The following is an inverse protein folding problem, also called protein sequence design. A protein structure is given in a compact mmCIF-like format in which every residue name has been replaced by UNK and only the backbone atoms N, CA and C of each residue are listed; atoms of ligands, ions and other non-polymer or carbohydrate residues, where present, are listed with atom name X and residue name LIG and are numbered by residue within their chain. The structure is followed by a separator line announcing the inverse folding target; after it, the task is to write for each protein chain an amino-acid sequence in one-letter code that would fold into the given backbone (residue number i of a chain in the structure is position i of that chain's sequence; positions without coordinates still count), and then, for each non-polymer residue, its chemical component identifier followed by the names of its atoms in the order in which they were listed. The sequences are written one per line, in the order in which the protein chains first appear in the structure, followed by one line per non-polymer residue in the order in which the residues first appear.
data_IF_900154447286
#
_entry.id   IF_900154447286
#
_cell.length_a   1.000
_cell.length_b   1.000
_cell.length_c   1.000
_cell.angle_alpha   90.00
_cell.angle_beta   90.00
_cell.angle_gamma   90.00
#
_symmetry.space_group_name_H-M   'P 1'
#
loop_
_entity.id
_entity.type
_entity.pdbx_description
1 polymer ?
#
# COMPACT_ATOMS: atom_id res chain seq x y z
N UNK A 1 19.08 -9.70 14.81
CA UNK A 1 18.77 -8.47 15.67
C UNK A 1 17.49 -8.03 14.82
N UNK A 2 16.28 -8.56 15.29
CA UNK A 2 14.70 -7.59 14.95
C UNK A 2 14.53 -6.87 15.58
N UNK A 3 14.10 -5.50 15.08
CA UNK A 3 13.50 -3.99 15.07
C UNK A 3 12.63 -4.48 16.15
N UNK A 4 12.38 -3.92 17.05
CA UNK A 4 10.88 -4.24 17.57
C UNK A 4 9.75 -2.90 16.58
N UNK A 5 9.35 -3.82 16.07
CA UNK A 5 7.99 -2.80 15.23
C UNK A 5 7.19 -2.23 17.05
N UNK A 6 7.25 -1.14 16.72
CA UNK A 6 6.31 -0.60 17.67
C UNK A 6 5.68 0.14 16.53
N UNK A 7 3.71 -0.70 17.08
CA UNK A 7 3.17 -0.15 16.26
C UNK A 7 3.24 1.20 16.45
N UNK A 8 2.87 1.66 14.92
CA UNK A 8 2.37 3.44 14.74
C UNK A 8 1.10 2.74 14.88
N UNK A 9 0.29 3.21 15.94
CA UNK A 9 -1.32 3.38 15.88
C UNK A 9 -1.37 4.93 15.03
N UNK A 10 -0.71 5.84 14.39
CA UNK A 10 -0.83 6.62 13.64
C UNK A 10 -0.53 6.12 12.20
N UNK A 11 -1.65 6.86 11.31
CA UNK A 11 -1.52 6.63 10.16
C UNK A 11 -0.47 7.39 9.22
N UNK A 12 -0.11 6.30 8.08
CA UNK A 12 1.22 7.41 7.64
C UNK A 12 0.80 8.51 6.81
N UNK A 13 -0.37 8.79 6.62
CA UNK A 13 -0.53 9.70 6.19
C UNK A 13 -0.54 11.32 7.24
N UNK A 14 -0.40 10.67 8.22
CA UNK A 14 -0.43 11.92 9.13
C UNK A 14 1.17 12.33 9.66
N UNK A 15 1.65 13.68 9.22
CA UNK A 15 2.98 13.55 9.50
C UNK A 15 3.39 13.20 10.73
N UNK A 16 4.85 12.58 10.79
CA UNK A 16 4.87 12.08 12.64
C UNK A 16 6.22 13.24 12.94
N UNK A 17 6.77 14.04 12.37
CA UNK A 17 7.43 15.21 12.68
C UNK A 17 6.57 16.23 13.43
N UNK A 18 7.33 16.43 13.79
CA UNK A 18 6.61 17.80 14.98
C UNK A 18 5.24 17.58 15.32
N UNK A 19 4.68 16.13 15.87
CA UNK A 19 3.22 15.77 15.95
C UNK A 19 3.67 15.70 17.72
N UNK A 20 2.42 16.43 18.31
CA UNK A 20 2.56 16.54 19.71
C UNK A 20 1.22 15.62 19.88
N UNK A 21 0.29 15.66 19.31
CA UNK A 21 -1.28 14.69 19.67
C UNK A 21 -1.79 14.22 18.55
N UNK A 22 -2.18 12.83 18.76
CA UNK A 22 -3.27 12.83 17.28
C UNK A 22 -4.68 12.41 18.36
N UNK A 23 -5.80 12.40 17.81
CA UNK A 23 -6.93 11.88 18.32
C UNK A 23 -7.88 11.60 17.39
N UNK A 24 -7.78 10.38 17.06
CA UNK A 24 -8.86 9.54 15.94
C UNK A 24 -10.12 9.21 16.33
N UNK A 25 -10.53 9.41 17.36
CA UNK A 25 -11.49 9.60 18.36
C UNK A 25 -12.35 7.94 17.81
N UNK A 26 -11.29 6.71 17.83
CA UNK A 26 -12.00 5.46 17.70
C UNK A 26 -12.59 4.92 19.34
N UNK A 27 -13.56 5.50 19.40
CA UNK A 27 -14.36 5.08 20.87
C UNK A 27 -14.07 5.83 22.33
N UNK A 28 -12.64 6.36 22.11
CA UNK A 28 -12.18 7.06 23.19
C UNK A 28 -11.25 8.40 22.52
N UNK A 29 -10.72 9.14 23.63
CA UNK A 29 -10.11 10.74 23.51
C UNK A 29 -8.99 10.23 23.98
N UNK A 30 -8.44 8.74 23.41
CA UNK A 30 -6.54 9.00 23.71
C UNK A 30 -5.84 9.57 22.51
N UNK A 31 -4.82 9.98 22.88
CA UNK A 31 -3.68 10.14 22.32
C UNK A 31 -2.82 9.04 21.33
N UNK A 32 -3.00 8.83 20.83
CA UNK A 32 -2.75 7.93 19.30
C UNK A 32 -0.70 8.21 19.23
N UNK A 33 -0.65 9.57 18.93
CA UNK A 33 0.41 9.97 18.84
C UNK A 33 1.97 9.04 19.44
N UNK A 34 1.52 8.86 20.46
CA UNK A 34 2.63 8.17 21.30
C UNK A 34 3.17 9.15 22.06
N UNK A 35 2.76 10.59 22.32
CA UNK A 35 3.60 10.86 23.13
C UNK A 35 2.35 11.19 25.16
N UNK A 36 1.41 9.87 24.27
CA UNK A 36 0.75 10.51 26.00
C UNK A 36 -0.12 11.43 26.39
N UNK A 37 -0.46 12.53 25.43
CA UNK A 37 -1.60 13.93 25.51
C UNK A 37 -2.82 13.23 26.32
N UNK A 38 -3.01 12.01 26.54
CA UNK A 38 -4.42 11.64 26.25
C UNK A 38 -5.63 12.83 26.95
N UNK A 39 -6.80 13.06 26.14
CA UNK A 39 -7.87 13.74 26.92
C UNK A 39 -8.52 12.86 27.71
N UNK A 40 -9.29 13.72 28.51
CA UNK A 40 -10.41 13.27 29.34
C UNK A 40 -11.26 13.52 28.64
N UNK A 41 -12.57 12.71 28.63
CA UNK A 41 -13.76 12.64 27.97
C UNK A 41 -14.80 13.23 29.22
N UNK A 42 -15.56 14.44 28.65
CA UNK A 42 -16.69 14.63 29.78
C UNK A 42 -17.82 14.43 29.18
N UNK A 43 -18.25 13.49 28.79
CA UNK A 43 -19.93 13.34 28.28
C UNK A 43 -19.94 12.98 26.49
N UNK A 44 -18.30 13.16 25.98
CA UNK A 44 -18.66 12.75 24.28
C UNK A 44 -18.52 11.23 24.27
N UNK A 45 -19.93 10.86 23.14
CA UNK A 45 -20.36 9.60 23.07
C UNK A 45 -18.90 9.48 21.65
N UNK A 46 -19.41 8.42 20.71
CA UNK A 46 -18.58 8.08 19.65
C UNK A 46 -19.58 7.47 18.71
N UNK A 47 -19.65 8.85 17.21
CA UNK A 47 -20.78 8.06 16.20
C UNK A 47 -19.45 7.60 15.46
N UNK A 48 -20.23 7.31 14.12
CA UNK A 48 -19.65 7.10 12.60
C UNK A 48 -18.84 8.25 11.96
N UNK A 49 -17.63 7.94 11.39
CA UNK A 49 -16.54 8.65 10.71
C UNK A 49 -17.52 9.37 9.34
N UNK A 50 -16.47 10.00 8.61
CA UNK A 50 -15.90 9.99 7.16
C UNK A 50 -16.80 8.88 6.18
N UNK A 51 -16.19 7.71 6.86
CA UNK A 51 -15.87 6.72 5.93
C UNK A 51 -17.03 5.49 6.23
N UNK A 52 -17.74 6.04 6.98
CA UNK A 52 -18.56 4.78 8.05
C UNK A 52 -18.28 3.66 8.74
N UNK A 53 -17.01 4.24 9.38
CA UNK A 53 -16.57 3.27 10.77
C UNK A 53 -17.72 3.68 11.75
N UNK A 54 -18.02 2.99 12.68
CA UNK A 54 -19.05 3.19 13.69
C UNK A 54 -18.00 3.09 14.59
N UNK A 55 -18.33 4.19 15.70
CA UNK A 55 -17.51 4.81 16.76
C UNK A 55 -15.88 5.53 16.31
N UNK A 56 -15.95 5.89 15.58
CA UNK A 56 -14.90 6.39 14.79
C UNK A 56 -14.43 8.02 14.80
N UNK A 57 -15.45 8.66 15.07
CA UNK A 57 -15.89 10.15 15.59
C UNK A 57 -16.31 10.40 16.70
N UNK A 58 -15.56 11.62 17.48
CA UNK A 58 -16.53 12.37 18.65
C UNK A 58 -17.46 12.63 18.02
N UNK A 59 -18.76 12.81 19.00
CA UNK A 59 -20.22 13.03 19.23
C UNK A 59 -20.21 13.88 20.32
N UNK A 60 -20.60 15.39 19.53
CA UNK A 60 -20.25 16.48 20.99
C UNK A 60 -21.84 17.18 20.76
N UNK A 61 -22.47 17.23 22.04
CA UNK A 61 -24.05 17.46 21.97
C UNK A 61 -24.41 19.02 22.07
N UNK A 62 -23.48 19.70 21.97
CA UNK A 62 -24.13 21.34 21.97
C UNK A 62 -24.26 22.00 22.97
N UNK A 63 -23.85 21.30 24.25
CA UNK A 63 -24.37 21.93 25.50
C UNK A 63 -23.51 21.41 26.74
N UNK A 64 -22.86 20.37 26.85
CA UNK A 64 -21.95 19.89 27.93
C UNK A 64 -20.63 18.98 27.44
N UNK A 65 -20.59 18.31 26.27
CA UNK A 65 -19.88 17.33 26.07
C UNK A 65 -18.58 18.16 25.58
N UNK A 66 -17.51 17.65 26.23
CA UNK A 66 -15.95 18.51 25.61
C UNK A 66 -15.09 17.44 25.81
N UNK A 67 -14.09 17.35 25.01
CA UNK A 67 -12.52 16.43 25.55
C UNK A 67 -12.06 17.50 26.35
N UNK A 68 -10.95 17.43 27.19
CA UNK A 68 -10.01 18.62 27.79
C UNK A 68 -8.56 17.44 27.91
N UNK A 69 -7.51 18.23 27.99
CA UNK A 69 -6.67 17.98 28.61
C UNK A 69 -5.41 19.13 28.47
N UNK A 70 -3.66 18.39 28.48
CA UNK A 70 -2.45 19.43 28.56
C UNK A 70 -1.61 18.54 28.02
N UNK A 71 -1.38 19.43 26.52
CA UNK A 71 -0.37 19.62 25.50
C UNK A 71 0.95 19.36 26.20
N UNK A 72 1.64 18.17 26.98
CA UNK A 72 2.84 18.01 26.85
C UNK A 72 3.74 17.98 25.87
N UNK A 73 4.81 19.24 25.91
CA UNK A 73 5.73 18.88 25.05
C UNK A 73 5.72 20.18 24.04
N UNK A 74 4.86 21.11 24.35
CA UNK A 74 4.44 22.09 23.35
C UNK A 74 5.08 23.49 24.42
N UNK A 75 6.39 23.96 24.09
CA UNK A 75 7.72 24.29 24.73
C UNK A 75 7.11 26.12 23.91
N UNK A 76 6.65 26.92 24.59
CA UNK A 76 6.29 28.13 23.73
C UNK A 76 6.75 28.22 22.01
N UNK A 77 5.92 27.51 21.50
CA UNK A 77 6.76 26.95 19.88
C UNK A 77 6.45 28.04 18.56
N UNK A 78 7.36 28.73 18.14
CA UNK A 78 7.05 29.62 17.19
C UNK A 78 6.19 29.60 16.12
N UNK A 79 6.04 27.99 15.97
CA UNK A 79 5.04 27.67 14.84
C UNK A 79 4.05 26.75 15.04
N UNK A 80 2.90 26.68 15.07
CA UNK A 80 2.12 25.59 15.22
C UNK A 80 0.95 25.08 13.59
N UNK A 81 0.37 24.16 14.32
CA UNK A 81 -0.49 24.00 13.16
C UNK A 81 -1.24 22.86 14.24
N UNK A 82 -3.01 22.90 13.70
CA UNK A 82 -3.85 22.25 14.06
C UNK A 82 -4.78 21.61 12.59
N UNK A 83 -5.07 20.64 12.96
CA UNK A 83 -6.04 20.12 11.78
C UNK A 83 -7.05 19.29 12.36
N UNK A 84 -8.35 19.73 12.04
CA UNK A 84 -9.70 18.81 12.35
C UNK A 84 -10.47 18.52 11.09
N UNK A 85 -10.81 17.31 11.15
CA UNK A 85 -12.52 16.85 10.84
C UNK A 85 -13.33 16.90 11.55
N UNK A 86 -14.59 17.77 10.49
CA UNK A 86 -16.13 18.18 11.32
C UNK A 86 -16.68 18.05 10.51
N UNK A 87 -17.92 17.49 11.29
CA UNK A 87 -19.33 17.42 11.09
C UNK A 87 -19.96 17.87 11.61
N UNK A 88 -20.60 19.53 10.87
CA UNK A 88 -21.40 20.40 11.91
C UNK A 88 -22.94 20.31 12.11
N UNK A 89 -23.43 20.23 13.11
CA UNK A 89 -24.67 19.96 12.95
C UNK A 89 -25.57 21.40 13.32
N UNK A 90 -24.76 22.70 13.31
CA UNK A 90 -26.04 23.77 14.26
C UNK A 90 -25.76 23.86 15.56
N UNK A 91 -26.25 24.79 15.51
CA UNK A 91 -26.74 25.31 17.51
C UNK A 91 -27.63 24.40 18.01
N UNK A 92 -27.26 23.60 18.59
CA UNK A 92 -28.04 22.96 19.77
C UNK A 92 -28.20 23.78 21.60
N UNK A 93 -27.53 24.57 21.39
CA UNK A 93 -27.52 25.66 22.66
C UNK A 93 -27.89 27.20 23.21
N UNK A 94 -27.45 27.82 22.06
CA UNK A 94 -27.98 29.43 22.58
C UNK A 94 -27.10 29.69 23.04
N UNK A 95 -25.63 30.15 22.45
CA UNK A 95 -24.68 30.94 22.67
C UNK A 95 -24.30 31.24 21.39
N UNK A 96 -23.17 32.31 20.80
CA UNK A 96 -23.17 32.79 19.52
C UNK A 96 -22.05 32.62 18.71
N UNK A 97 -21.15 31.37 19.66
CA UNK A 97 -20.17 30.54 19.03
C UNK A 97 -20.03 29.07 19.35
N UNK A 98 -20.40 28.03 18.37
CA UNK A 98 -19.62 26.89 18.52
C UNK A 98 -18.53 26.43 18.42
N UNK A 99 -17.33 26.32 19.55
CA UNK A 99 -16.29 26.16 19.81
C UNK A 99 -15.44 24.66 19.70
N UNK A 100 -15.26 24.50 18.18
CA UNK A 100 -14.56 23.25 18.13
C UNK A 100 -13.33 22.83 18.41
N UNK A 101 -12.25 24.07 19.23
CA UNK A 101 -10.98 23.69 19.49
C UNK A 101 -10.51 25.17 20.52
N UNK A 102 -10.21 24.98 21.63
CA UNK A 102 -9.52 26.03 22.33
C UNK A 102 -8.02 25.59 22.77
N UNK A 103 -6.95 26.56 22.61
CA UNK A 103 -5.53 26.12 23.40
C UNK A 103 -5.61 27.40 24.66
N UNK A 104 -5.34 27.00 25.51
CA UNK A 104 -5.35 27.82 26.68
C UNK A 104 -6.47 27.68 27.47
N UNK A 105 -6.59 29.01 28.46
CA UNK A 105 -7.72 29.04 29.81
C UNK A 105 -8.70 29.92 29.66
N UNK A 106 -9.99 29.97 30.38
CA UNK A 106 -10.80 31.09 29.81
C UNK A 106 -10.52 32.86 30.21
N UNK A 107 -10.79 33.15 29.08
CA UNK A 107 -10.73 35.09 29.17
C UNK A 107 -8.85 34.79 28.66
N UNK A 108 -7.72 33.69 28.36
CA UNK A 108 -6.89 33.94 28.10
C UNK A 108 -6.85 32.67 27.16
N UNK A 109 -7.14 32.57 25.64
CA UNK A 109 -7.06 31.68 25.05
C UNK A 109 -5.78 32.08 23.79
N UNK A 110 -4.71 31.28 24.10
CA UNK A 110 -3.39 31.35 23.20
C UNK A 110 -3.96 31.37 22.01
N UNK A 111 -5.03 30.49 21.66
CA UNK A 111 -5.83 30.47 20.68
C UNK A 111 -7.22 29.38 20.73
N UNK A 112 -8.24 29.87 19.64
CA UNK A 112 -9.56 29.40 19.75
C UNK A 112 -10.35 29.29 18.23
N UNK A 113 -10.85 28.49 17.93
CA UNK A 113 -11.57 28.14 16.75
C UNK A 113 -12.94 27.70 16.97
N UNK A 114 -13.77 28.61 16.07
CA UNK A 114 -15.22 28.17 16.38
C UNK A 114 -15.99 28.99 15.46
N UNK A 115 -17.01 28.29 14.96
CA UNK A 115 -18.20 29.00 14.04
C UNK A 115 -19.14 30.04 14.55
N UNK A 116 -19.17 31.02 14.16
CA UNK A 116 -19.77 32.21 15.11
C UNK A 116 -21.28 32.59 14.21
N UNK A 117 -22.76 32.19 14.87
CA UNK A 117 -23.20 32.08 14.17
C UNK A 117 -23.88 33.21 14.29
N UNK A 118 -23.81 34.47 14.60
CA UNK A 118 -24.48 35.87 14.34
C UNK A 118 -23.76 36.89 13.31
N UNK A 119 -22.48 36.04 12.55
CA UNK A 119 -21.72 36.20 11.35
C UNK A 119 -21.67 35.15 10.59
N UNK A 120 -21.72 34.00 10.31
CA UNK A 120 -22.35 33.07 9.55
C UNK A 120 -20.09 32.89 9.40
N UNK A 121 -19.99 32.84 9.93
CA UNK A 121 -18.32 33.26 9.56
C UNK A 121 -17.32 32.08 10.65
N UNK A 122 -16.58 31.80 9.96
CA UNK A 122 -15.37 31.12 10.80
C UNK A 122 -14.70 31.98 11.70
N UNK A 123 -14.43 31.98 13.16
CA UNK A 123 -14.09 32.41 13.61
C UNK A 123 -12.24 31.96 14.54
N UNK A 124 -11.44 32.53 14.17
CA UNK A 124 -10.32 32.09 15.31
C UNK A 124 -9.70 33.17 15.43
N UNK A 125 -9.79 33.28 17.01
CA UNK A 125 -9.53 33.93 18.00
C UNK A 125 -7.73 33.86 18.44
N UNK A 126 -7.25 34.76 18.69
CA UNK A 126 -5.92 34.45 19.50
C UNK A 126 -5.47 35.71 20.26
N UNK A 127 -5.13 35.36 21.29
CA UNK A 127 -4.54 36.77 21.94
C UNK A 127 -3.94 37.78 21.20
N UNK A 128 -3.23 37.69 19.96
CA UNK A 128 -2.56 38.61 19.26
C UNK A 128 -3.16 38.98 17.72
N UNK A 129 -4.11 38.33 17.69
CA UNK A 129 -4.55 38.69 16.67
C UNK A 129 -6.43 38.13 16.65
N UNK A 130 -7.11 38.62 16.11
CA UNK A 130 -8.96 38.77 16.12
C UNK A 130 -9.13 39.16 14.81
N UNK A 131 -9.26 37.61 13.81
CA UNK A 131 -10.13 38.11 12.34
C UNK A 131 -11.59 37.34 12.19
N UNK A 132 -12.57 38.35 11.95
CA UNK A 132 -13.30 38.02 11.65
C UNK A 132 -13.31 37.84 9.70
N UNK A 133 -13.81 36.49 9.52
CA UNK A 133 -13.54 36.87 7.74
C UNK A 133 -14.60 35.52 7.55
N UNK A 134 -15.23 35.83 6.16
CA UNK A 134 -15.86 35.12 5.34
C UNK A 134 -16.89 33.92 5.70
N UNK A 135 -18.35 34.44 4.98
CA UNK A 135 -19.19 33.52 5.11
C UNK A 135 -18.70 32.07 4.24
N UNK A 136 -18.28 31.14 5.57
CA UNK A 136 -18.36 29.48 5.24
C UNK A 136 -19.23 29.04 5.90
N UNK A 137 -20.10 28.14 4.67
CA UNK A 137 -21.20 27.05 5.51
C UNK A 137 -20.42 25.95 5.64
N UNK A 138 -20.45 25.51 6.71
CA UNK A 138 -19.71 24.20 7.28
C UNK A 138 -20.98 23.35 7.59
N UNK A 139 -22.40 23.33 7.71
CA UNK A 139 -23.35 22.66 8.59
C UNK A 139 -23.49 21.36 7.20
N UNK A 140 -23.87 20.29 8.03
CA UNK A 140 -24.62 19.36 7.23
C UNK A 140 -23.27 18.43 6.12
N UNK A 141 -22.34 18.52 6.70
CA UNK A 141 -20.83 17.89 5.90
C UNK A 141 -19.91 18.10 6.44
N UNK A 142 -19.05 17.13 5.98
CA UNK A 142 -17.52 16.81 6.40
C UNK A 142 -16.73 17.73 5.80
N UNK A 143 -16.33 18.51 6.81
CA UNK A 143 -15.13 19.77 6.68
C UNK A 143 -13.91 19.32 7.22
N UNK A 144 -12.73 19.24 6.43
CA UNK A 144 -11.63 19.30 6.85
C UNK A 144 -10.61 21.02 6.94
N UNK A 145 -10.61 21.18 8.31
CA UNK A 145 -10.45 22.72 8.39
C UNK A 145 -8.60 22.40 9.25
N UNK A 146 -7.92 22.99 8.48
CA UNK A 146 -6.39 23.27 8.89
C UNK A 146 -5.88 24.42 9.28
N UNK A 147 -4.94 25.03 10.30
CA UNK A 147 -4.85 26.31 10.89
C UNK A 147 -3.19 25.79 10.92
N UNK A 148 -2.17 26.53 10.02
CA UNK A 148 -1.16 26.37 9.91
C UNK A 148 -0.68 28.61 10.76
N UNK A 149 -0.19 28.42 11.66
CA UNK A 149 0.66 29.53 12.39
C UNK A 149 1.99 29.47 12.64
N UNK A 150 3.01 30.71 11.47
CA UNK A 150 3.89 30.92 12.19
C UNK A 150 4.61 32.18 12.68
N UNK A 151 6.00 32.58 12.04
CA UNK A 151 6.29 33.57 12.55
C UNK A 151 6.11 34.65 11.48
N UNK A 152 5.14 35.90 11.55
CA UNK A 152 4.64 36.27 10.44
C UNK A 152 3.44 36.08 9.93
N UNK A 153 3.07 35.19 10.02
CA UNK A 153 1.94 34.45 8.87
C UNK A 153 0.77 33.15 9.76
N UNK A 154 -0.02 33.36 9.48
CA UNK A 154 -1.26 32.65 9.67
C UNK A 154 -2.27 31.99 8.49
N UNK A 155 -1.94 30.86 8.24
CA UNK A 155 -2.77 30.68 7.23
C UNK A 155 -4.17 29.46 7.84
N UNK A 156 -5.18 29.65 6.70
CA UNK A 156 -6.23 28.71 7.05
C UNK A 156 -6.48 28.09 5.51
N UNK A 157 -7.22 26.50 5.84
CA UNK A 157 -7.13 25.49 5.12
C UNK A 157 -8.40 25.00 5.22
N UNK A 158 -9.21 24.99 4.16
CA UNK A 158 -10.73 23.82 4.19
C UNK A 158 -10.80 23.37 2.68
N UNK A 159 -10.84 21.76 3.43
CA UNK A 159 -10.55 20.77 2.48
C UNK A 159 -9.54 20.75 1.28
N UNK A 160 -8.27 20.99 2.25
CA UNK A 160 -7.10 20.97 1.42
C UNK A 160 -6.91 22.24 0.72
N UNK A 161 -7.69 23.04 0.65
CA UNK A 161 -7.33 24.12 -0.47
C UNK A 161 -6.89 25.37 0.90
N UNK A 162 -5.80 26.06 0.26
CA UNK A 162 -5.85 27.75 1.22
C UNK A 162 -7.05 28.42 0.96
N UNK A 163 -7.64 28.77 1.93
CA UNK A 163 -8.85 29.98 2.07
C UNK A 163 -7.94 30.77 2.44
N UNK A 164 -7.68 31.17 3.62
CA UNK A 164 -7.21 32.48 3.89
C UNK A 164 -5.74 32.72 4.42
N UNK A 165 -4.65 33.40 3.96
CA UNK A 165 -3.17 33.61 4.46
C UNK A 165 -2.86 35.34 5.15
N UNK A 166 -3.46 34.94 6.03
CA UNK A 166 -3.09 36.79 6.60
C UNK A 166 -1.26 36.70 6.86
N UNK A 167 -1.02 38.33 6.85
CA UNK A 167 0.21 38.50 7.03
C UNK A 167 0.09 39.77 8.41
N UNK A 168 1.56 39.53 8.76
CA UNK A 168 2.08 40.10 9.93
C UNK A 168 1.30 39.83 11.44
N UNK A 169 1.10 38.37 11.29
CA UNK A 169 0.81 37.36 12.32
C UNK A 169 2.00 37.95 13.16
N UNK A 170 2.36 38.22 14.14
CA UNK A 170 3.36 37.94 15.62
C UNK A 170 3.31 37.07 16.26
N UNK A 171 3.25 35.82 15.45
CA UNK A 171 3.84 34.03 16.85
C UNK A 171 5.09 34.66 17.33
N UNK A 172 4.77 34.85 18.82
CA UNK A 172 5.77 35.56 19.78
C UNK A 172 5.68 36.33 20.34
N UNK A 173 6.46 36.25 21.90
CA UNK A 173 6.15 37.97 22.58
C UNK A 173 5.41 37.80 23.42
N UNK A 174 4.26 37.24 23.16
CA UNK A 174 2.68 37.86 24.13
C UNK A 174 1.72 36.86 23.76
N UNK A 175 1.98 36.14 22.52
CA UNK A 175 0.60 35.18 21.92
C UNK A 175 0.17 34.42 22.70
N UNK A 176 1.41 33.41 22.91
CA UNK A 176 1.30 31.88 23.71
C UNK A 176 1.27 32.24 25.10
N UNK A 177 -0.09 32.20 25.90
CA UNK A 177 -0.09 32.51 26.92
C UNK A 177 0.40 31.88 28.09
N UNK A 178 1.52 30.70 28.37
CA UNK A 178 1.93 29.98 29.41
C UNK A 178 1.25 28.74 29.50
N UNK A 179 -0.22 28.63 28.47
CA UNK A 179 -0.63 27.30 28.87
C UNK A 179 -1.13 26.14 28.01
N UNK A 180 -0.74 25.00 28.27
CA UNK A 180 -1.15 24.07 27.45
C UNK A 180 -2.07 22.91 27.29
N UNK A 181 -3.16 23.81 28.27
CA UNK A 181 -4.33 23.35 28.62
C UNK A 181 -5.27 23.33 27.11
N UNK A 182 -5.90 21.84 26.43
CA UNK A 182 -6.86 22.03 25.59
C UNK A 182 -7.74 21.49 25.58
N UNK A 183 -9.04 22.32 24.65
CA UNK A 183 -10.18 21.58 24.49
C UNK A 183 -10.63 21.17 23.37
N UNK A 184 -11.28 20.71 22.79
CA UNK A 184 -11.88 19.84 21.73
C UNK A 184 -13.39 19.86 21.88
N UNK A 185 -14.46 20.71 21.14
CA UNK A 185 -15.60 20.23 21.01
C UNK A 185 -16.37 20.91 21.97
N UNK A 186 -15.76 21.77 23.03
CA UNK A 186 -15.76 23.21 23.76
C UNK A 186 -14.80 23.52 24.44
N UNK A 187 -15.43 24.45 25.71
CA UNK A 187 -14.09 25.16 26.38
C UNK A 187 -14.70 25.80 27.90
N UNK A 188 -13.73 26.29 28.06
CA UNK A 188 -13.67 26.89 29.32
C UNK A 188 -14.60 28.00 29.43
N UNK A 189 -15.15 28.72 28.01
CA UNK A 189 -16.09 29.60 28.25
C UNK A 189 -17.41 29.44 28.25
N UNK A 190 -18.14 27.88 28.61
CA UNK A 190 -19.28 27.26 28.16
C UNK A 190 -20.05 27.21 27.09
N UNK A 191 -18.86 27.05 26.06
CA UNK A 191 -19.44 27.17 24.44
C UNK A 191 -19.25 25.98 24.19
N UNK A 192 -20.12 25.06 23.23
CA UNK A 192 -19.78 23.93 23.20
C UNK A 192 -19.86 23.56 21.30
N UNK A 193 -19.61 23.13 20.43
CA UNK A 193 -19.97 22.17 19.36
C UNK A 193 -20.97 21.52 19.20
N UNK A 194 -22.06 21.27 18.19
CA UNK A 194 -22.66 20.19 18.41
C UNK A 194 -22.46 19.19 16.59
N UNK A 195 -22.39 17.86 16.44
CA UNK A 195 -22.11 17.16 15.58
C UNK A 195 -20.97 16.32 15.67
N UNK A 196 -20.14 16.18 14.72
CA UNK A 196 -19.10 15.03 15.12
C UNK A 196 -17.36 15.66 14.80
N UNK A 197 -16.55 15.73 15.55
CA UNK A 197 -15.41 15.89 15.36
C UNK A 197 -14.42 14.47 15.22
N UNK A 198 -13.66 14.56 14.38
CA UNK A 198 -13.13 13.38 13.90
C UNK A 198 -11.01 13.28 13.79
N UNK A 199 -10.20 13.05 14.02
CA UNK A 199 -8.97 13.08 13.13
C UNK A 199 -8.09 14.51 13.92
N UNK A 200 -8.42 14.85 14.95
CA UNK A 200 -7.53 16.09 15.39
C UNK A 200 -6.29 15.94 16.05
N UNK A 201 -5.30 16.40 14.37
CA UNK A 201 -3.77 16.67 14.78
C UNK A 201 -3.26 17.73 15.11
N UNK A 202 -2.37 17.97 16.51
CA UNK A 202 -1.62 19.33 16.59
C UNK A 202 0.05 18.82 16.22
N UNK A 203 0.68 19.81 15.81
CA UNK A 203 2.01 19.85 15.75
C UNK A 203 2.98 21.10 16.26
N UNK A 204 3.77 21.10 16.55
CA UNK A 204 4.73 22.05 16.90
C UNK A 204 5.86 22.67 15.78
N UNK A 205 5.30 22.64 14.75
CA UNK A 205 5.69 23.19 13.43
C UNK A 205 4.54 23.41 12.98
N UNK A 206 4.76 24.46 11.47
CA UNK A 206 4.17 24.80 10.45
C UNK A 206 3.80 23.34 9.61
N UNK A 207 2.78 22.89 9.03
CA UNK A 207 2.70 22.02 8.07
C UNK A 207 2.80 22.78 6.54
N UNK A 208 3.41 21.73 5.93
CA UNK A 208 3.63 21.87 3.98
C UNK A 208 1.91 22.00 3.35
N UNK A 209 1.95 22.59 2.39
CA UNK A 209 0.81 22.24 1.60
C UNK A 209 0.55 20.60 1.01
N UNK A 210 1.64 20.30 0.66
CA UNK A 210 1.79 18.75 0.42
C UNK A 210 0.92 17.87 1.74
N UNK A 211 1.21 18.25 2.77
CA UNK A 211 1.15 17.53 4.09
C UNK A 211 -0.22 17.62 4.27
N UNK A 212 -1.07 18.89 4.16
CA UNK A 212 -2.46 19.15 4.72
C UNK A 212 -3.31 18.86 3.43
N UNK A 213 -2.76 18.90 2.01
CA UNK A 213 -3.48 18.01 1.51
C UNK A 213 -3.17 16.56 1.63
N UNK A 214 -1.95 15.80 2.18
CA UNK A 214 -1.83 14.62 2.68
C UNK A 214 -3.23 14.07 3.67
N UNK A 215 -3.32 14.75 3.84
CA UNK A 215 -4.08 14.72 5.61
C UNK A 215 -5.78 14.99 4.60
N UNK A 216 -6.15 15.56 3.84
CA UNK A 216 -7.52 15.72 3.10
C UNK A 216 -8.13 14.28 2.25
N UNK A 217 -6.97 14.11 2.03
CA UNK A 217 -7.15 13.38 0.43
C UNK A 217 -7.20 12.25 0.72
N UNK A 218 -7.07 11.42 2.14
CA UNK A 218 -6.92 10.22 2.38
C UNK A 218 -8.19 9.37 2.36
N UNK A 219 -8.05 8.32 1.60
CA UNK A 219 -9.03 6.94 1.32
C UNK A 219 -8.96 6.07 1.84
N UNK A 220 -10.07 5.20 2.60
CA UNK A 220 -9.62 4.34 3.40
C UNK A 220 -9.23 3.41 2.36
N UNK A 221 -8.16 2.74 3.62
CA UNK A 221 -7.33 1.80 2.46
C UNK A 221 -8.58 0.34 2.98
N UNK A 222 -8.67 -0.05 1.59
CA UNK A 222 -9.30 -1.32 1.67
C UNK A 222 -8.47 -2.47 2.00
N UNK A 223 -8.66 -3.19 3.32
CA UNK A 223 -8.10 -4.28 3.61
C UNK A 223 -8.68 -5.43 2.95
N UNK A 224 -7.16 -6.37 2.69
CA UNK A 224 -7.27 -7.23 2.12
C UNK A 224 -6.25 -7.83 1.11
N UNK A 225 -6.31 -9.08 0.48
CA UNK A 225 -4.46 -9.49 0.13
C UNK A 225 -4.53 -8.71 -0.75
N UNK A 226 -3.56 -8.08 -1.14
CA UNK A 226 -2.60 -7.33 -2.54
C UNK A 226 -1.69 -8.06 -2.93
N UNK A 227 -1.24 -9.37 -3.00
CA UNK A 227 -0.68 -10.36 -3.56
C UNK A 227 -1.41 -10.79 -4.58
N UNK A 228 -1.22 -10.43 -6.38
CA UNK A 228 -1.97 -11.18 -6.95
C UNK A 228 -1.82 -12.73 -7.45
N UNK A 229 -0.96 -12.67 -6.71
CA UNK A 229 -0.54 -14.44 -6.65
C UNK A 229 -1.40 -15.11 -5.96
N UNK A 230 -1.79 -14.74 -4.82
CA UNK A 230 -2.53 -15.34 -3.42
C UNK A 230 -3.64 -15.60 -4.35
N UNK A 231 -3.98 -16.78 -3.06
CA UNK A 231 -5.16 -17.35 -3.18
C UNK A 231 -6.87 -16.52 -3.19
N UNK A 232 -6.98 -16.06 -2.47
CA UNK A 232 -7.71 -14.43 -2.11
C UNK A 232 -7.21 -12.94 -2.08
N UNK A 233 -6.44 -13.00 -3.57
CA UNK A 233 -6.43 -11.20 -3.95
C UNK A 233 -7.68 -10.81 -3.81
N UNK A 234 -7.24 -9.46 -3.66
CA UNK A 234 -8.57 -8.71 -3.77
C UNK A 234 -8.06 -7.40 -4.67
N UNK A 235 -8.63 -7.39 -5.66
CA UNK A 235 -8.69 -6.33 -6.62
C UNK A 235 -8.59 -4.79 -6.42
N UNK A 236 -9.55 -4.52 -5.57
CA UNK A 236 -9.57 -3.50 -4.84
C UNK A 236 -8.89 -3.20 -3.57
N UNK A 237 -8.12 -4.12 -2.76
CA UNK A 237 -7.80 -4.17 -1.71
C UNK A 237 -6.40 -2.70 -1.87
N UNK A 238 -6.37 -1.88 -1.55
CA UNK A 238 -5.12 -0.68 -0.97
C UNK A 238 -4.18 -0.94 0.32
N UNK A 239 -4.68 -1.80 0.92
CA UNK A 239 -3.41 -2.18 2.19
C UNK A 239 -3.60 -3.78 2.37
N UNK A 240 -2.70 -4.39 2.53
CA UNK A 240 -2.45 -5.68 2.65
C UNK A 240 -3.04 -5.87 4.11
N UNK A 241 -3.78 -6.70 4.38
CA UNK A 241 -3.98 -7.03 5.26
C UNK A 241 -3.32 -8.28 6.36
N UNK A 242 -2.10 -9.24 5.92
CA UNK A 242 -2.04 -10.18 6.06
C UNK A 242 -2.87 -11.63 5.89
N UNK A 243 -3.86 -10.93 5.16
CA UNK A 243 -5.23 -12.34 5.05
C UNK A 243 -4.13 -13.00 3.80
N UNK A 244 -3.60 -13.08 2.85
CA UNK A 244 -3.03 -13.85 1.71
C UNK A 244 -2.90 -15.02 2.31
N UNK A 245 -3.93 -15.76 1.31
CA UNK A 245 -3.30 -17.27 1.42
C UNK A 245 -2.41 -17.45 0.63
N UNK A 246 -1.47 -18.35 0.50
CA UNK A 246 -0.59 -18.51 -0.40
C UNK A 246 -1.24 -19.74 -1.34
N UNK A 247 -0.54 -18.91 -2.86
CA UNK A 247 -0.64 -19.90 -3.84
C UNK A 247 0.35 -20.84 -4.36
N UNK A 248 0.10 -21.53 -5.25
CA UNK A 248 1.41 -22.63 -5.59
C UNK A 248 0.98 -23.54 -6.51
N UNK A 249 2.22 -24.22 -7.09
CA UNK A 249 2.23 -25.80 -7.20
C UNK A 249 2.14 -26.63 -6.38
N UNK A 250 1.35 -27.39 -6.33
CA UNK A 250 0.45 -28.83 -5.26
C UNK A 250 1.21 -29.73 -5.49
N UNK A 251 2.27 -29.92 -6.37
CA UNK A 251 2.56 -31.15 -6.98
C UNK A 251 4.00 -31.14 -6.45
N UNK A 252 4.43 -32.27 -5.55
CA UNK A 252 5.47 -32.27 -4.81
C UNK A 252 6.93 -32.42 -5.73
N UNK A 253 6.67 -33.26 -6.84
CA UNK A 253 7.88 -33.17 -8.03
C UNK A 253 7.86 -32.18 -8.70
N UNK A 254 7.49 -30.90 -8.69
CA UNK A 254 7.07 -29.57 -9.19
C UNK A 254 8.53 -28.98 -8.49
N UNK A 255 9.48 -28.17 -9.59
CA UNK A 255 10.30 -27.13 -8.81
C UNK A 255 9.86 -25.90 -8.05
N UNK A 256 8.47 -25.61 -8.50
CA UNK A 256 8.16 -24.18 -8.07
C UNK A 256 6.56 -24.96 -6.76
N UNK A 257 7.04 -26.03 -6.13
CA UNK A 257 6.30 -26.40 -5.63
C UNK A 257 6.29 -25.76 -4.14
N UNK A 258 4.76 -25.64 -3.74
CA UNK A 258 4.49 -24.64 -2.53
C UNK A 258 3.68 -25.82 -1.93
N UNK A 259 4.20 -26.31 -0.23
CA UNK A 259 3.30 -27.35 0.68
C UNK A 259 2.61 -26.31 1.50
N UNK A 260 2.50 -25.09 1.22
CA UNK A 260 1.72 -23.93 2.26
C UNK A 260 0.53 -23.61 1.04
N UNK A 261 0.91 -24.09 -0.29
CA UNK A 261 -0.22 -23.39 -1.19
C UNK A 261 -1.46 -24.28 -1.03
N UNK A 262 -2.48 -22.88 -0.69
CA UNK A 262 -4.23 -23.65 -0.58
C UNK A 262 -4.92 -23.69 -1.60
N UNK A 263 -4.55 -22.63 -3.06
CA UNK A 263 -5.30 -23.27 -4.14
C UNK A 263 -3.75 -23.39 -5.23
N UNK A 264 -4.19 -23.54 -6.69
CA UNK A 264 -3.47 -23.58 -7.74
C UNK A 264 -2.84 -22.45 -8.04
N UNK A 265 -1.32 -21.88 -8.01
CA UNK A 265 -1.00 -20.44 -8.39
C UNK A 265 -0.37 -20.85 -9.71
N UNK A 266 0.84 -20.42 -9.44
CA UNK A 266 1.60 -20.22 -11.15
C UNK A 266 1.70 -22.23 -11.43
N UNK A 267 1.77 -22.41 -12.53
CA UNK A 267 2.06 -23.73 -13.37
C UNK A 267 2.96 -24.16 -12.49
N UNK A 268 2.98 -25.77 -12.15
CA UNK A 268 3.69 -26.26 -11.83
C UNK A 268 4.91 -26.59 -12.95
N UNK A 269 6.14 -25.99 -12.83
CA UNK A 269 7.37 -26.41 -13.57
C UNK A 269 8.32 -27.41 -13.16
N UNK A 270 8.62 -27.98 -14.30
CA UNK A 270 9.58 -29.45 -14.25
C UNK A 270 11.23 -29.15 -14.35
N UNK A 271 10.74 -27.93 -14.71
CA UNK A 271 12.24 -27.86 -15.40
C UNK A 271 13.68 -27.40 -14.98
N UNK A 272 13.40 -27.21 -13.87
CA UNK A 272 14.41 -27.11 -12.49
C UNK A 272 14.78 -28.62 -12.23
N UNK A 273 14.21 -29.86 -12.81
CA UNK A 273 15.37 -31.38 -12.72
C UNK A 273 15.96 -31.59 -14.02
N UNK A 274 16.69 -30.96 -14.48
CA UNK A 274 18.08 -31.61 -15.25
C UNK A 274 19.02 -32.12 -14.04
N UNK A 275 18.49 -33.40 -13.12
CA UNK A 275 19.48 -34.13 -12.28
C UNK A 275 19.50 -35.10 -11.69
N UNK A 276 20.51 -36.28 -11.36
CA UNK A 276 20.34 -37.34 -11.21
C UNK A 276 19.21 -37.60 -9.98
N UNK A 277 18.37 -37.98 -10.21
CA UNK A 277 17.23 -38.67 -9.30
C UNK A 277 15.71 -37.85 -9.32
N UNK A 278 15.44 -37.36 -10.56
CA UNK A 278 14.27 -36.63 -10.75
C UNK A 278 13.54 -37.91 -12.08
N UNK A 279 14.05 -38.69 -12.28
CA UNK A 279 13.42 -39.09 -13.96
C UNK A 279 12.55 -39.98 -13.35
N UNK A 280 11.30 -39.57 -14.37
CA UNK A 280 10.02 -40.37 -14.02
C UNK A 280 10.03 -41.99 -14.14
N UNK A 281 9.14 -42.58 -13.46
CA UNK A 281 8.86 -44.02 -13.49
C UNK A 281 9.21 -44.44 -15.07
N UNK A 282 10.65 -45.33 -14.96
CA UNK A 282 11.17 -46.27 -15.95
C UNK A 282 12.33 -45.21 -17.25
N UNK A 283 12.84 -44.38 -16.25
CA UNK A 283 14.11 -43.50 -16.31
C UNK A 283 15.04 -43.41 -15.90
N UNK A 284 16.59 -43.01 -16.78
CA UNK A 284 17.38 -42.78 -15.81
C UNK A 284 18.12 -41.74 -15.90
N UNK A 285 19.29 -40.76 -15.24
CA UNK A 285 19.78 -39.62 -15.67
C UNK A 285 20.80 -40.17 -15.97
N UNK A 286 21.18 -39.59 -17.69
CA UNK A 286 22.02 -39.59 -18.31
C UNK A 286 23.02 -38.26 -17.89
N UNK A 287 24.50 -39.05 -17.81
CA UNK A 287 25.32 -37.82 -17.14
C UNK A 287 26.38 -37.04 -18.02
N UNK A 288 25.91 -37.73 -19.36
CA UNK A 288 27.44 -36.89 -20.68
C UNK A 288 26.14 -36.47 -21.61
N UNK A 289 25.19 -36.64 -21.64
CA UNK A 289 23.78 -36.01 -22.21
C UNK A 289 23.03 -35.19 -21.56
N UNK A 290 23.33 -34.73 -19.71
CA UNK A 290 22.72 -34.24 -18.70
C UNK A 290 21.08 -33.84 -19.13
N UNK A 291 20.41 -35.29 -19.40
CA UNK A 291 19.13 -35.38 -19.80
C UNK A 291 18.41 -36.78 -19.07
N UNK A 292 17.42 -36.92 -18.44
CA UNK A 292 17.07 -38.42 -18.20
C UNK A 292 16.78 -39.00 -19.69
N UNK A 293 17.34 -40.24 -19.81
CA UNK A 293 16.86 -40.83 -20.74
C UNK A 293 15.58 -42.30 -20.34
N UNK A 294 15.27 -42.60 -21.80
CA UNK A 294 14.25 -44.33 -20.59
C UNK A 294 15.36 -45.19 -20.32
N UNK A 295 15.22 -45.84 -19.46
CA UNK A 295 15.59 -46.91 -19.16
C UNK A 295 15.31 -47.96 -19.65
N UNK A 296 16.07 -48.09 -21.22
CA UNK A 296 15.78 -49.09 -22.02
C UNK A 296 17.07 -50.23 -21.78
N UNK A 297 16.54 -50.72 -21.51
CA UNK A 297 17.41 -52.19 -21.15
C UNK A 297 17.26 -53.28 -22.17
N UNK A 298 18.36 -53.40 -23.51
CA UNK A 298 19.29 -53.88 -23.29
C UNK A 298 19.84 -53.72 -24.61
N UNK A 299 21.17 -53.44 -24.83
CA UNK A 299 21.86 -52.64 -26.11
C UNK A 299 21.73 -53.76 -27.32
N UNK A 300 21.40 -55.25 -26.51
CA UNK A 300 21.26 -56.12 -27.86
C UNK A 300 19.91 -56.54 -27.52
N UNK A 301 19.06 -56.37 -27.02
CA UNK A 301 17.45 -56.74 -27.31
C UNK A 301 17.36 -55.99 -29.16
N UNK A 302 17.04 -57.05 -29.50
CA UNK A 302 16.81 -56.40 -30.90
C UNK A 302 15.47 -56.20 -31.16
N UNK A 303 14.68 -57.63 -30.93
CA UNK A 303 13.42 -57.45 -30.92
C UNK A 303 12.01 -56.43 -30.11
N UNK A 304 12.89 -55.34 -29.11
CA UNK A 304 12.45 -54.75 -28.06
C UNK A 304 11.58 -55.50 -27.32
N UNK A 305 11.75 -56.55 -26.76
CA UNK A 305 10.34 -56.96 -25.74
C UNK A 305 10.92 -56.43 -24.60
N UNK A 306 12.46 -56.22 -24.23
CA UNK A 306 12.61 -56.08 -22.91
C UNK A 306 13.41 -56.93 -22.37
N UNK A 307 13.60 -58.34 -22.84
CA UNK A 307 14.50 -59.06 -22.93
C UNK A 307 15.22 -60.13 -23.26
N UNK A 308 16.88 -59.95 -23.45
CA UNK A 308 17.67 -60.34 -24.74
C UNK A 308 17.43 -62.07 -24.08
N UNK A 309 16.68 -62.55 -25.15
CA UNK A 309 16.52 -64.05 -24.87
C UNK A 309 16.78 -64.53 -26.51
N UNK A 310 16.49 -65.58 -26.57
CA UNK A 310 16.69 -66.60 -27.82
C UNK A 310 16.19 -65.96 -29.23
N UNK A 311 15.20 -65.00 -28.65
CA UNK A 311 14.58 -64.08 -30.50
C UNK A 311 15.47 -63.56 -30.79
N UNK A 312 16.70 -62.63 -29.82
CA UNK A 312 17.15 -61.79 -30.14
C UNK A 312 18.29 -62.53 -30.86
N UNK A 313 18.80 -63.49 -30.53
CA UNK A 313 19.81 -64.29 -31.09
C UNK A 313 19.29 -64.99 -32.79
N UNK A 314 18.01 -65.22 -32.30
CA UNK A 314 18.09 -65.73 -33.77
C UNK A 314 17.89 -64.29 -34.71
N UNK A 315 17.77 -63.76 -34.30
CA UNK A 315 17.51 -62.24 -35.07
C UNK A 315 19.36 -61.80 -35.46
N UNK A 316 20.16 -61.71 -34.60
CA UNK A 316 21.50 -61.84 -34.85
C UNK A 316 21.99 -63.19 -35.80
N UNK A 317 21.60 -63.73 -35.63
CA UNK A 317 22.07 -64.92 -36.52
C UNK A 317 21.49 -64.97 -37.97
N UNK A 318 19.96 -64.30 -38.16
CA UNK A 318 19.97 -64.09 -39.40
C UNK A 318 20.24 -63.22 -40.37
N UNK A 319 20.56 -62.18 -40.02
CA UNK A 319 21.82 -61.29 -40.43
C UNK A 319 23.53 -61.73 -40.70
N UNK A 320 23.50 -62.59 -40.03
CA UNK A 320 25.01 -62.93 -39.66
C UNK A 320 25.74 -63.60 -40.97
N UNK A 321 26.78 -62.37 -41.60
CA UNK A 321 27.49 -63.64 -42.51
C UNK A 321 26.43 -62.71 -43.39
N UNK A 322 25.74 -61.72 -43.91
CA UNK A 322 25.04 -61.66 -44.70
C UNK A 322 25.90 -60.33 -45.19
N UNK A 323 26.53 -60.43 -46.97
CA UNK A 323 27.47 -59.78 -47.21
C UNK A 323 26.43 -58.21 -47.40
N UNK A 324 27.02 -57.28 -46.97
CA UNK A 324 27.20 -55.81 -47.33
C UNK A 324 27.02 -55.71 -49.01
N UNK A 325 26.35 -55.57 -49.64
CA UNK A 325 26.40 -55.21 -50.84
C UNK A 325 26.14 -53.87 -51.00
N UNK A 326 26.87 -53.03 -51.10
CA UNK A 326 27.79 -52.09 -51.41
C UNK A 326 26.35 -51.40 -52.85
N UNK A 327 25.11 -50.95 -52.40
CA UNK A 327 23.95 -50.44 -53.18
C UNK A 327 24.30 -49.91 -54.65
N UNK A 328 24.30 -50.69 -55.76
CA UNK A 328 24.84 -50.14 -56.75
C UNK A 328 23.55 -48.30 -56.91
N UNK A 329 24.65 -47.47 -56.27
CA UNK A 329 24.22 -45.90 -56.56
C UNK A 329 23.33 -45.63 -57.38
N UNK A 330 21.71 -45.78 -57.57
CA UNK A 330 20.64 -45.21 -58.29
C UNK A 330 21.21 -44.55 -59.30
N UNK A 331 20.88 -44.66 -60.91
CA UNK A 331 21.61 -43.07 -61.38
C UNK A 331 20.19 -42.12 -62.17
N UNK A 332 19.19 -41.89 -61.39
CA UNK A 332 18.64 -40.83 -60.85
C UNK A 332 19.21 -39.85 -60.48
N UNK A 333 20.33 -39.38 -59.98
CA UNK A 333 20.46 -38.26 -59.89
C UNK A 333 21.16 -37.21 -60.85
N UNK A 334 19.63 -36.51 -61.41
CA UNK A 334 19.95 -35.82 -62.42
C UNK A 334 21.01 -34.60 -62.22
N UNK A 335 21.64 -34.63 -63.35
CA UNK A 335 22.64 -33.73 -63.59
C UNK A 335 22.35 -32.13 -62.59
N UNK A 336 23.94 -32.03 -61.70
CA UNK A 336 23.69 -30.90 -60.90
C UNK A 336 23.57 -29.46 -61.63
N UNK A 337 22.44 -29.02 -61.62
CA UNK A 337 22.11 -27.78 -62.66
C UNK A 337 22.39 -26.61 -61.55
N UNK A 338 23.18 -25.37 -61.84
CA UNK A 338 24.02 -24.40 -61.07
C UNK A 338 22.66 -23.60 -60.68
N UNK A 339 22.74 -23.64 -59.59
CA UNK A 339 21.20 -22.72 -58.91
C UNK A 339 20.41 -23.92 -57.30
N UNK A 340 20.83 -24.88 -57.96
CA UNK A 340 20.06 -25.84 -57.10
C UNK A 340 21.24 -25.47 -55.67
N UNK A 341 20.65 -25.80 -54.43
CA UNK A 341 20.86 -25.51 -53.17
C UNK A 341 21.87 -26.98 -53.05
N UNK A 342 23.49 -26.66 -52.58
CA UNK A 342 23.67 -27.87 -51.91
C UNK A 342 23.99 -28.61 -50.65
N UNK A 343 23.71 -29.44 -50.14
CA UNK A 343 24.19 -29.85 -48.61
C UNK A 343 25.36 -30.08 -48.33
N UNK A 344 26.36 -29.99 -47.67
CA UNK A 344 27.78 -30.31 -47.37
C UNK A 344 28.29 -30.03 -45.67
N UNK A 345 28.61 -31.48 -45.08
CA UNK A 345 28.50 -31.24 -43.74
C UNK A 345 27.60 -30.78 -42.96
N UNK A 346 26.11 -31.07 -43.60
CA UNK A 346 24.80 -30.60 -42.42
C UNK A 346 24.58 -29.02 -42.98
N UNK A 347 25.54 -28.67 -43.32
CA UNK A 347 24.84 -26.77 -43.92
C UNK A 347 24.74 -26.68 -45.67
N UNK A 348 23.12 -26.06 -45.81
CA UNK A 348 22.89 -25.60 -47.17
C UNK A 348 23.75 -24.88 -47.81
N UNK A 349 24.03 -24.72 -49.26
CA UNK A 349 25.19 -23.25 -49.79
C UNK A 349 23.87 -23.27 -50.93
N UNK A 350 23.70 -21.71 -51.07
CA UNK A 350 23.37 -21.69 -52.35
C UNK A 350 24.60 -21.26 -53.51
N UNK A 351 24.22 -22.12 -54.55
CA UNK A 351 25.24 -22.03 -56.15
C UNK A 351 24.88 -21.31 -56.42
N UNK A 352 25.75 -20.36 -57.45
CA UNK A 352 25.92 -19.05 -57.98
C UNK A 352 26.94 -19.38 -59.60
N UNK A 353 26.12 -19.35 -60.37
CA UNK A 353 27.17 -19.63 -61.89
C UNK A 353 27.96 -18.32 -62.11
N UNK A 354 29.10 -18.64 -62.34
CA UNK A 354 29.70 -16.93 -62.96
C UNK A 354 31.28 -17.22 -63.93
N UNK A 355 30.22 -17.18 -65.02
CA UNK A 355 30.92 -17.24 -66.08
C UNK A 355 30.33 -19.11 -66.53
N UNK A 356 31.49 -19.84 -67.14
CA UNK A 356 30.78 -20.91 -67.15
C UNK A 356 31.30 -22.40 -66.09
N UNK A 357 31.50 -21.63 -64.84
CA UNK A 357 31.47 -22.64 -63.49
C UNK A 357 30.69 -22.14 -62.35
N UNK A 358 30.79 -22.86 -61.96
CA UNK A 358 29.83 -22.82 -60.53
C UNK A 358 30.21 -22.88 -59.03
N UNK A 359 29.67 -22.08 -58.50
CA UNK A 359 30.56 -21.03 -57.49
C UNK A 359 29.50 -21.67 -56.34
N UNK A 360 29.69 -22.21 -55.05
CA UNK A 360 28.68 -22.76 -53.80
C UNK A 360 29.03 -21.61 -52.55
#
# INVERSE_FOLDING_TARGET
MCLNATSQNVPDYVPPDGLVAWYPFNGNANDESGNGNNGQNNGVSFGTDRFGTVNSAGSFNGVSSYVNGSLVGLNNPSEITLSIWLLSQGDAGGQPYDLFFQLGNYGQHTFAYAYNHSGTNIDFHSNCFYNPYSSLDINDEWHHLVIVSGVGTASFYVDGELFVNMNSVNWGGGCYLGSNAFYIGGGADNQYTTGLIDEVGFWDRALTEAEIEALYTVEIPISGCTDETACNFDSEATSDDDSCVPSGCMEAEACNYNALAECEGEACDYSCCPGPGCCGEGMYWDYEFEQCMVSETCQEDLDGDGVIGVNDLMQLLSVYATDCEAEDVDPELGEFTCGDPMSYHGYDYATVLIGEQCWF
#
